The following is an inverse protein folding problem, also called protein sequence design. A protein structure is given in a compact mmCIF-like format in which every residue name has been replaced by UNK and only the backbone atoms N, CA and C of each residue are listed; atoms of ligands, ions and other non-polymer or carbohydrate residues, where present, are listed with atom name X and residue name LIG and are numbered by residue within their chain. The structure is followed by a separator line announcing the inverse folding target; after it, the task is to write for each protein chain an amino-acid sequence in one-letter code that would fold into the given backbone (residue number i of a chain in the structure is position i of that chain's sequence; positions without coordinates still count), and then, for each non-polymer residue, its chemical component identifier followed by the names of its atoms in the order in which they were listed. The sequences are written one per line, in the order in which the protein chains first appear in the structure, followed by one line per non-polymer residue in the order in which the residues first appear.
data_IF_286884109669
#
_entry.id   IF_286884109669
#
_cell.length_a   1.000
_cell.length_b   1.000
_cell.length_c   1.000
_cell.angle_alpha   90.00
_cell.angle_beta   90.00
_cell.angle_gamma   90.00
#
_symmetry.space_group_name_H-M   'P 1'
#
loop_
_entity.id
_entity.type
_entity.pdbx_description
1 polymer ?
#
# COMPACT_ATOMS: atom_id res chain seq x y z
N UNK A 1 -3.37 -47.08 -3.60
CA UNK A 1 -4.01 -46.61 -2.48
C UNK A 1 -2.43 -45.94 -1.56
N UNK A 2 -2.10 -44.42 -1.79
CA UNK A 2 -2.08 -43.55 -1.11
C UNK A 2 -1.65 -42.73 -2.08
N UNK A 3 -2.55 -41.44 -2.10
CA UNK A 3 -1.95 -40.11 -2.32
C UNK A 3 -1.94 -39.15 -1.43
N UNK A 4 -1.38 -39.20 -0.21
CA UNK A 4 -1.12 -37.86 1.15
C UNK A 4 -0.66 -36.68 -0.14
N UNK A 5 -1.42 -36.03 -0.74
CA UNK A 5 -1.39 -35.02 -0.99
C UNK A 5 -0.84 -34.20 -0.04
N UNK A 6 -0.30 -33.81 0.81
CA UNK A 6 0.34 -32.67 1.58
C UNK A 6 0.09 -31.10 1.23
N UNK A 7 -1.04 -30.96 1.05
CA UNK A 7 -1.48 -29.42 1.04
C UNK A 7 -0.73 -28.86 1.94
N UNK A 8 0.57 -28.18 1.75
CA UNK A 8 1.48 -27.26 2.35
C UNK A 8 0.11 -26.01 2.28
N UNK A 9 -0.78 -25.86 3.11
CA UNK A 9 -1.40 -24.83 3.33
C UNK A 9 -0.49 -23.61 3.52
N UNK A 10 0.25 -22.89 3.04
CA UNK A 10 0.98 -21.53 3.34
C UNK A 10 -0.28 -21.10 3.17
N UNK A 11 -0.58 -20.66 4.53
CA UNK A 11 -1.54 -19.32 4.94
C UNK A 11 -0.79 -18.50 4.42
N UNK A 12 -0.86 -17.84 3.38
CA UNK A 12 0.09 -16.19 2.97
C UNK A 12 -1.64 -15.66 3.48
N UNK A 13 -1.46 -15.11 4.36
CA UNK A 13 -2.85 -14.47 4.83
C UNK A 13 -1.87 -12.82 4.63
N UNK A 14 -2.58 -12.09 3.86
CA UNK A 14 -1.50 -10.49 3.65
C UNK A 14 -2.10 -10.39 5.26
N UNK A 15 -1.01 -10.54 5.97
CA UNK A 15 -0.92 -10.02 7.41
C UNK A 15 -1.21 -8.68 7.53
N UNK A 16 -0.45 -7.38 6.61
CA UNK A 16 -1.00 -6.18 6.42
C UNK A 16 -2.93 -5.78 6.03
N UNK A 17 -3.19 -6.55 5.40
CA UNK A 17 -4.88 -6.78 5.17
C UNK A 17 -5.54 -7.27 6.33
N UNK A 18 -5.05 -7.64 7.42
CA UNK A 18 -5.62 -7.52 8.86
C UNK A 18 -5.61 -6.76 9.37
N UNK A 19 -4.79 -5.58 9.20
CA UNK A 19 -4.72 -5.11 10.30
C UNK A 19 -6.14 -3.62 10.38
N UNK A 20 -6.39 -3.29 11.23
CA UNK A 20 -7.39 -2.01 11.26
C UNK A 20 -7.36 -1.02 10.54
N UNK A 21 -8.60 -0.56 9.91
CA UNK A 21 -8.23 1.03 9.07
C UNK A 21 -7.56 1.85 9.32
N UNK A 22 -7.51 1.68 11.13
CA UNK A 22 -7.24 3.38 11.66
C UNK A 22 -5.98 2.68 11.54
N UNK A 23 -5.25 2.10 11.52
CA UNK A 23 -3.88 1.43 11.44
C UNK A 23 -3.52 1.56 10.38
N UNK A 24 -4.42 1.06 9.05
CA UNK A 24 -3.76 1.93 7.92
C UNK A 24 -3.17 3.39 7.11
N UNK A 25 -4.34 3.84 8.01
CA UNK A 25 -4.92 5.63 7.85
C UNK A 25 -3.33 6.08 8.64
N UNK A 26 -2.68 5.34 9.83
CA UNK A 26 -1.75 5.85 10.78
C UNK A 26 -0.63 6.10 9.70
N UNK A 27 -0.68 4.73 8.78
CA UNK A 27 0.78 4.38 7.83
C UNK A 27 0.37 5.31 6.97
N UNK A 28 -0.62 5.56 6.30
CA UNK A 28 -0.57 6.32 4.94
C UNK A 28 -0.33 7.66 5.54
N UNK A 29 -1.39 8.50 6.75
CA UNK A 29 -0.72 9.82 6.86
C UNK A 29 0.69 10.44 7.10
N UNK A 30 1.71 9.94 7.45
CA UNK A 30 2.61 10.60 6.80
C UNK A 30 3.26 10.56 5.92
N UNK A 31 2.93 10.12 4.64
CA UNK A 31 2.97 9.73 3.39
C UNK A 31 2.36 10.97 2.56
N UNK A 32 3.30 11.40 1.58
CA UNK A 32 3.04 12.16 0.20
C UNK A 32 1.92 11.66 -0.32
N UNK A 33 1.03 12.47 -1.21
CA UNK A 33 0.11 11.58 -2.12
C UNK A 33 0.57 10.70 -3.08
N UNK A 34 1.40 10.83 -3.76
CA UNK A 34 2.34 10.17 -4.60
C UNK A 34 2.91 8.97 -3.90
N UNK A 35 3.17 8.81 -2.58
CA UNK A 35 3.50 7.89 -1.96
C UNK A 35 2.69 6.80 -1.54
N UNK A 36 1.62 7.86 -0.89
CA UNK A 36 0.36 6.86 -0.49
C UNK A 36 -0.53 6.26 -1.80
N UNK A 37 -0.77 6.55 -2.60
CA UNK A 37 -0.75 5.86 -4.07
C UNK A 37 -0.34 4.62 -4.48
N UNK A 38 1.37 4.86 -4.10
CA UNK A 38 2.21 3.87 -4.35
C UNK A 38 2.23 2.77 -3.51
N UNK A 39 1.39 2.57 -2.02
CA UNK A 39 0.81 1.90 -1.71
C UNK A 39 -0.15 1.36 -1.63
N UNK A 40 -1.41 1.42 -3.12
CA UNK A 40 -2.71 0.89 -2.91
C UNK A 40 -2.31 -0.17 -3.85
N UNK A 41 -1.18 -1.24 -4.25
CA UNK A 41 -0.62 -2.18 -4.43
C UNK A 41 -0.94 -3.14 -3.98
N UNK A 42 -0.53 -2.79 -1.93
CA UNK A 42 -0.36 -3.85 -1.52
C UNK A 42 -1.75 -4.66 -0.86
N UNK A 43 -3.39 -4.07 -1.24
CA UNK A 43 -3.85 -4.76 -1.11
C UNK A 43 -5.25 -3.78 -2.16
N UNK A 44 -6.45 -4.00 -2.26
CA UNK A 44 -7.73 -3.49 -2.35
C UNK A 44 -7.81 -2.66 -1.22
N UNK A 45 -7.99 -2.52 -0.09
CA UNK A 45 -8.02 -1.90 0.91
C UNK A 45 -7.49 -0.86 0.60
N UNK A 46 -5.99 -0.68 0.54
CA UNK A 46 -5.19 0.19 0.77
C UNK A 46 -5.46 0.93 -0.66
N UNK A 47 -6.13 0.72 -1.77
CA UNK A 47 -6.70 1.78 -2.81
C UNK A 47 -7.92 2.35 -2.43
N UNK A 48 -9.08 2.20 -1.69
CA UNK A 48 -9.57 2.81 -1.20
C UNK A 48 -9.22 3.56 0.28
N UNK A 49 -8.24 3.63 0.98
CA UNK A 49 -7.63 3.93 2.05
C UNK A 49 -6.68 5.47 1.74
N UNK A 50 -6.07 5.44 0.65
CA UNK A 50 -5.14 6.60 0.43
C UNK A 50 -6.02 7.31 -0.07
N UNK A 51 -6.98 7.69 -0.78
CA UNK A 51 -8.17 8.56 -0.84
C UNK A 51 -8.94 9.44 0.34
N UNK A 52 -8.92 8.80 1.11
CA UNK A 52 -9.33 9.57 2.40
C UNK A 52 -8.10 10.02 3.44
N UNK A 53 -6.89 10.27 2.89
CA UNK A 53 -5.75 10.32 3.61
C UNK A 53 -5.92 12.30 3.43
N UNK A 54 -5.80 13.14 3.89
CA UNK A 54 -5.46 14.66 3.88
C UNK A 54 -4.69 15.23 3.01
N UNK A 55 -3.82 14.07 2.75
CA UNK A 55 -2.43 14.90 2.04
C UNK A 55 -2.38 15.03 0.84
N UNK A 56 -3.09 16.05 0.61
CA UNK A 56 -3.92 16.49 -0.92
C UNK A 56 -2.60 17.91 -1.14
N UNK A 57 -1.43 16.92 -1.52
CA UNK A 57 -0.38 18.45 -1.75
C UNK A 57 0.02 17.83 -3.23
N UNK A 58 -0.45 19.21 -3.86
CA UNK A 58 0.00 19.50 -5.75
C UNK A 58 0.89 20.05 -5.73
N UNK A 59 1.66 20.51 -4.65
CA UNK A 59 2.92 21.45 -4.71
C UNK A 59 3.99 20.03 -5.17
N UNK A 60 4.08 19.82 -6.01
CA UNK A 60 5.30 18.51 -7.13
C UNK A 60 6.25 19.49 -7.50
N UNK A 61 7.13 19.94 -6.51
CA UNK A 61 8.73 20.66 -6.91
C UNK A 61 9.33 20.08 -7.98
N UNK A 62 8.85 18.20 -8.94
CA UNK A 62 9.52 17.20 -9.23
C UNK A 62 9.40 17.71 -10.93
N UNK A 63 9.53 19.07 -11.27
CA UNK A 63 9.68 18.98 -12.38
C UNK A 63 10.90 19.26 -12.72
N UNK A 64 11.39 18.34 -13.35
CA UNK A 64 12.93 18.29 -13.50
C UNK A 64 14.26 19.37 -13.00
N UNK A 65 14.89 18.38 -11.96
CA UNK A 65 15.96 18.27 -11.67
C UNK A 65 16.78 16.68 -11.64
N UNK A 66 17.24 16.65 -12.86
CA UNK A 66 18.14 17.24 -13.68
C UNK A 66 18.26 16.41 -15.20
N UNK A 67 18.32 17.66 -15.75
CA UNK A 67 18.75 17.12 -17.18
C UNK A 67 20.00 18.79 -17.45
N UNK A 68 21.05 18.36 -17.23
CA UNK A 68 22.06 18.74 -17.79
C UNK A 68 23.44 18.34 -17.62
N UNK A 69 24.33 17.82 -17.79
CA UNK A 69 25.51 18.19 -18.01
C UNK A 69 26.03 16.72 -18.80
#
# INVERSE_FOLDING_TARGET
MDKSSHKCIRNSEDLISQLPDEILISILSPLKMKEAIRTSVLSHRWEWLWSFTDTLDFDDPDTMQDIDV
#
